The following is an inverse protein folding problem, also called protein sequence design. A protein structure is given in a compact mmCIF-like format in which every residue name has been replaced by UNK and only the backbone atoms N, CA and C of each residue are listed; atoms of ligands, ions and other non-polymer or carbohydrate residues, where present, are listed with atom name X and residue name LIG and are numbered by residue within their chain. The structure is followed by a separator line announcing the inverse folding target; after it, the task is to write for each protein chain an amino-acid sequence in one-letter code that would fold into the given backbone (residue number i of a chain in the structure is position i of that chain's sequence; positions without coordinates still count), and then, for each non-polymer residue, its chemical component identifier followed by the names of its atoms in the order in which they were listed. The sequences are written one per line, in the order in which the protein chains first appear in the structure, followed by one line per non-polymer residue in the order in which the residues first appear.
data_IF_683669248343
#
_entry.id   IF_683669248343
#
_cell.length_a   1.000
_cell.length_b   1.000
_cell.length_c   1.000
_cell.angle_alpha   90.00
_cell.angle_beta   90.00
_cell.angle_gamma   90.00
#
_symmetry.space_group_name_H-M   'P 1'
#
loop_
_entity.id
_entity.type
_entity.pdbx_description
1 polymer ?
#
# COMPACT_ATOMS: atom_id res chain seq x y z
N UNK A 1 -2.52 -17.92 -1.82
CA UNK A 1 -3.13 -16.92 -3.43
C UNK A 1 -1.51 -15.78 -3.86
N UNK A 2 -1.21 -15.24 -2.31
CA UNK A 2 -0.25 -14.15 -2.93
C UNK A 2 1.24 -14.92 -3.55
N UNK A 3 1.40 -16.36 -3.41
CA UNK A 3 2.78 -16.63 -4.03
C UNK A 3 2.70 -16.82 -5.64
N UNK A 4 1.22 -17.18 -5.85
CA UNK A 4 1.38 -16.97 -7.62
C UNK A 4 0.94 -15.54 -7.93
N UNK A 5 0.96 -14.70 -7.33
CA UNK A 5 0.64 -13.48 -7.82
C UNK A 5 2.26 -12.82 -7.99
N UNK A 6 2.77 -13.40 -7.22
CA UNK A 6 4.13 -13.20 -6.84
C UNK A 6 4.99 -13.91 -8.07
N UNK A 7 4.43 -15.12 -8.29
CA UNK A 7 5.31 -15.52 -9.36
C UNK A 7 5.13 -14.62 -10.97
N UNK A 8 3.75 -14.21 -11.05
CA UNK A 8 3.44 -13.76 -12.62
C UNK A 8 3.84 -12.27 -12.08
N UNK A 9 4.53 -11.52 -10.97
CA UNK A 9 5.35 -10.53 -11.42
C UNK A 9 6.66 -9.98 -11.47
N UNK A 10 7.09 -10.15 -12.68
CA UNK A 10 8.57 -10.62 -12.68
C UNK A 10 9.10 -9.77 -11.90
N UNK A 11 10.49 -9.85 -11.05
CA UNK A 11 11.24 -8.80 -10.84
C UNK A 11 12.19 -7.97 -11.77
N UNK A 12 12.10 -6.89 -11.76
CA UNK A 12 12.99 -5.27 -12.50
C UNK A 12 14.30 -5.17 -11.42
N UNK A 13 15.09 -5.15 -12.91
CA UNK A 13 16.32 -4.82 -11.95
C UNK A 13 17.15 -3.85 -13.02
N UNK A 14 17.52 -2.90 -11.72
CA UNK A 14 18.11 -1.49 -12.62
C UNK A 14 19.42 -1.54 -12.10
N UNK A 15 20.37 -0.77 -13.17
CA UNK A 15 21.61 -0.43 -12.46
C UNK A 15 21.93 0.94 -12.91
N UNK A 16 23.06 1.33 -11.88
CA UNK A 16 23.29 2.66 -11.66
C UNK A 16 24.59 2.80 -10.93
N UNK A 17 25.34 3.81 -11.62
CA UNK A 17 26.43 4.29 -11.17
C UNK A 17 26.43 4.74 -9.60
N UNK A 18 27.96 5.15 -8.47
CA UNK A 18 27.40 5.40 -7.43
C UNK A 18 27.32 7.07 -7.28
N UNK A 19 26.89 7.68 -6.37
CA UNK A 19 26.42 8.24 -6.14
C UNK A 19 25.30 8.46 -4.99
N UNK A 20 25.35 10.06 -4.44
CA UNK A 20 24.66 10.03 -3.11
C UNK A 20 22.91 9.74 -3.23
N UNK A 21 22.39 9.39 -2.11
CA UNK A 21 21.01 9.79 -2.24
C UNK A 21 20.36 9.32 -0.97
N UNK A 22 19.30 10.41 -0.95
CA UNK A 22 18.44 10.56 0.65
C UNK A 22 18.07 9.25 0.85
N UNK A 23 17.48 8.09 -0.13
CA UNK A 23 16.91 6.95 0.39
C UNK A 23 18.40 6.03 0.23
N UNK A 24 17.79 5.38 1.83
CA UNK A 24 18.88 3.82 1.95
C UNK A 24 18.72 2.81 0.74
N UNK A 25 19.76 1.79 1.19
CA UNK A 25 20.09 0.48 0.56
C UNK A 25 18.88 -0.21 0.19
N UNK A 26 17.87 0.14 0.91
CA UNK A 26 16.35 -0.99 1.28
C UNK A 26 15.06 0.16 1.07
N UNK A 27 14.25 0.15 0.32
CA UNK A 27 13.44 0.36 0.34
C UNK A 27 11.87 0.16 -0.23
N UNK A 28 10.90 0.02 1.08
CA UNK A 28 9.45 -0.56 0.66
C UNK A 28 8.44 0.62 0.46
N UNK A 29 7.61 0.91 -0.81
CA UNK A 29 7.14 1.94 -0.78
C UNK A 29 6.00 1.89 0.03
N UNK A 30 5.33 0.50 0.48
CA UNK A 30 4.31 0.14 1.38
C UNK A 30 4.61 -1.29 1.79
N UNK A 31 4.03 -1.68 3.26
CA UNK A 31 3.84 -2.68 3.69
C UNK A 31 2.10 -3.08 4.61
N UNK A 32 2.14 -4.04 4.51
CA UNK A 32 1.06 -4.91 5.04
C UNK A 32 1.64 -5.46 6.83
N UNK A 33 0.80 -5.35 8.03
CA UNK A 33 1.12 -6.38 9.02
C UNK A 33 0.37 -7.21 8.77
N UNK A 34 0.22 -7.82 7.90
CA UNK A 34 -1.05 -9.57 7.57
C UNK A 34 -0.49 -9.67 6.26
N UNK A 35 -0.74 -11.25 6.26
CA UNK A 35 -0.57 -12.21 5.42
C UNK A 35 -1.94 -11.87 4.08
N UNK A 36 -3.24 -11.81 5.85
CA UNK A 36 -4.30 -11.82 5.38
C UNK A 36 -5.28 -10.96 4.22
N UNK A 37 -4.04 -10.20 3.91
CA UNK A 37 -4.52 -8.60 2.97
C UNK A 37 -3.56 -8.72 2.03
N UNK A 38 -3.42 -7.89 0.78
CA UNK A 38 -2.55 -8.08 0.22
C UNK A 38 -2.76 -6.30 -0.81
N UNK A 39 -1.51 -5.82 -1.17
CA UNK A 39 -1.78 -4.14 -2.23
C UNK A 39 -1.82 -4.97 -3.15
N UNK A 40 -2.84 -4.35 -3.98
CA UNK A 40 -3.36 -4.92 -5.43
C UNK A 40 -2.89 -3.81 -6.04
N UNK A 41 -2.64 -2.79 -5.89
CA UNK A 41 -2.91 -1.35 -6.66
C UNK A 41 -1.70 -0.12 -6.15
N UNK A 42 -0.85 0.48 -6.21
CA UNK A 42 -0.38 1.78 -6.03
C UNK A 42 -0.28 2.60 -6.97
N UNK A 43 -0.80 3.36 -6.96
CA UNK A 43 -1.00 4.55 -8.20
C UNK A 43 -1.38 6.03 -7.59
N UNK A 44 -0.71 6.92 -8.34
CA UNK A 44 -1.35 8.33 -8.24
C UNK A 44 -2.55 8.46 -8.13
N UNK A 45 -3.49 9.17 -7.64
CA UNK A 45 -5.22 9.60 -7.54
C UNK A 45 -4.93 10.85 -8.81
N UNK A 46 -6.09 10.51 -9.19
CA UNK A 46 -6.83 10.81 -11.10
C UNK A 46 -6.38 12.62 -10.95
N UNK A 47 -7.19 13.24 -9.62
CA UNK A 47 -7.39 14.46 -9.52
C UNK A 47 -6.62 15.37 -8.87
N UNK A 48 -5.26 14.63 -7.75
CA UNK A 48 -4.23 14.76 -6.92
C UNK A 48 -3.07 14.20 -6.60
N UNK A 49 -2.29 15.40 -5.95
CA UNK A 49 -1.15 13.98 -5.56
C UNK A 49 -1.23 13.34 -4.31
N UNK A 50 -2.49 13.07 -3.77
CA UNK A 50 -2.24 11.36 -3.09
C UNK A 50 -1.74 10.42 -4.03
N UNK A 51 -1.98 9.33 -3.45
CA UNK A 51 -1.71 7.80 -3.69
C UNK A 51 -2.54 6.98 -3.13
N UNK A 52 -3.13 6.09 -4.12
CA UNK A 52 -4.26 5.30 -3.70
C UNK A 52 -3.58 4.23 -3.98
N UNK A 53 -3.97 3.04 -2.82
CA UNK A 53 -3.07 1.83 -2.38
C UNK A 53 -4.99 1.28 -2.46
N UNK A 54 -4.60 0.42 -3.13
CA UNK A 54 -6.15 -1.07 -2.66
C UNK A 54 -5.44 -1.76 -2.03
N UNK A 55 -6.16 -2.12 -0.93
CA UNK A 55 -6.14 -3.40 -0.52
C UNK A 55 -7.16 -4.59 -0.69
N UNK A 56 -6.76 -5.72 -0.53
CA UNK A 56 -7.68 -6.80 -0.77
C UNK A 56 -7.64 -7.96 -0.05
N UNK A 57 -8.79 -8.26 0.66
CA UNK A 57 -8.53 -9.55 1.92
C UNK A 57 -8.23 -10.79 0.94
N UNK A 58 -7.58 -11.91 1.37
CA UNK A 58 -7.05 -13.31 0.95
C UNK A 58 -7.79 -14.32 1.01
N UNK A 59 -8.74 -14.66 2.20
CA UNK A 59 -8.97 -15.91 2.82
C UNK A 59 -10.63 -16.02 2.95
N UNK A 60 -11.23 -15.00 2.83
CA UNK A 60 -12.64 -14.93 2.98
C UNK A 60 -13.59 -14.67 4.45
N UNK A 61 -12.73 -14.28 4.98
CA UNK A 61 -13.14 -13.56 6.65
C UNK A 61 -12.59 -11.98 6.61
N UNK A 62 -13.31 -11.40 7.68
CA UNK A 62 -12.91 -9.70 7.57
C UNK A 62 -11.36 -10.15 8.14
N UNK A 63 -10.77 -9.18 8.01
CA UNK A 63 -9.68 -8.68 8.12
C UNK A 63 -9.13 -7.30 8.47
N UNK A 64 -8.12 -7.65 9.61
CA UNK A 64 -7.66 -6.46 10.04
C UNK A 64 -5.84 -6.28 10.09
N UNK A 65 -5.18 -4.90 10.08
CA UNK A 65 -4.22 -5.06 9.60
C UNK A 65 -3.54 -3.58 10.17
N UNK A 66 -2.63 -2.95 9.71
CA UNK A 66 -1.53 -1.95 9.88
C UNK A 66 -0.97 -1.79 8.68
N UNK A 67 -0.85 -0.31 7.53
CA UNK A 67 -0.63 -0.42 6.50
C UNK A 67 0.64 1.18 6.84
N UNK A 68 1.62 0.79 6.65
CA UNK A 68 2.86 1.07 6.44
C UNK A 68 3.61 1.93 5.46
N UNK A 69 3.87 3.00 5.57
CA UNK A 69 4.15 3.49 4.15
C UNK A 69 6.28 3.93 4.09
N UNK A 70 6.59 4.17 2.87
CA UNK A 70 8.41 4.66 3.02
C UNK A 70 8.25 6.18 4.00
N UNK A 71 7.23 6.81 3.78
CA UNK A 71 7.09 7.83 4.93
C UNK A 71 6.27 7.97 6.08
N UNK A 72 5.89 8.93 6.74
CA UNK A 72 4.74 8.86 7.45
C UNK A 72 3.50 9.00 6.75
N UNK A 73 2.60 8.53 7.37
CA UNK A 73 1.41 8.87 6.60
C UNK A 73 0.25 10.26 7.57
N UNK A 74 0.22 11.37 6.30
CA UNK A 74 -0.57 12.29 7.31
C UNK A 74 -1.56 12.46 7.56
N UNK A 75 -2.26 11.76 6.06
CA UNK A 75 -3.85 11.79 6.19
C UNK A 75 -4.25 10.62 5.48
N UNK A 76 -5.44 10.25 5.00
CA UNK A 76 -5.76 9.00 4.68
C UNK A 76 -7.18 9.53 4.62
N UNK A 77 -8.27 8.61 3.78
CA UNK A 77 -9.51 8.41 3.11
C UNK A 77 -9.76 7.10 2.82
N UNK A 78 -11.16 6.30 2.88
CA UNK A 78 -11.39 5.83 2.48
C UNK A 78 -12.18 5.65 0.86
N UNK A 79 -11.72 5.28 -0.12
CA UNK A 79 -12.35 5.22 -1.30
C UNK A 79 -12.85 4.42 -2.00
N UNK A 80 -13.83 4.58 -3.25
CA UNK A 80 -14.81 3.34 -3.90
C UNK A 80 -12.78 2.79 -5.06
N UNK A 81 -13.93 2.12 -6.31
CA UNK A 81 -13.10 1.76 -6.91
C UNK A 81 -12.88 3.24 -8.07
N UNK A 82 -13.50 4.11 -8.27
CA UNK A 82 -13.63 5.24 -9.21
C UNK A 82 -12.94 6.72 -8.11
N UNK A 83 -12.67 6.25 -7.20
CA UNK A 83 -11.67 6.84 -6.17
C UNK A 83 -12.46 8.31 -5.78
N UNK A 84 -13.84 7.71 -5.52
CA UNK A 84 -14.84 8.84 -4.87
C UNK A 84 -14.53 8.43 -3.29
N UNK A 85 -15.02 9.25 -2.23
CA UNK A 85 -14.70 9.39 -0.77
C UNK A 85 -15.96 8.26 -0.48
N UNK A 86 -15.73 7.53 0.44
CA UNK A 86 -16.51 6.83 1.09
C UNK A 86 -16.67 7.39 2.54
N UNK A 87 -15.47 7.38 3.01
CA UNK A 87 -15.10 7.68 4.65
C UNK A 87 -13.84 8.11 5.11
N UNK A 88 -13.69 9.03 6.22
CA UNK A 88 -12.29 9.27 6.72
C UNK A 88 -11.51 8.36 7.32
N UNK A 89 -10.22 8.08 7.20
CA UNK A 89 -8.99 6.70 7.50
C UNK A 89 -8.26 7.86 8.45
N UNK A 90 -8.10 7.86 9.51
CA UNK A 90 -6.96 8.62 10.34
C UNK A 90 -6.32 7.74 10.57
N UNK A 91 -4.94 8.28 10.06
CA UNK A 91 -3.74 7.27 10.59
C UNK A 91 -3.37 8.23 11.97
N UNK A 92 -2.79 7.26 12.74
CA UNK A 92 -2.33 7.28 13.92
C UNK A 92 -0.45 6.53 14.21
N UNK A 93 0.63 7.98 14.78
CA UNK A 93 1.98 7.81 14.27
C UNK A 93 2.90 6.97 13.35
N UNK A 94 1.96 7.81 12.05
CA UNK A 94 2.41 7.75 10.59
C UNK A 94 2.30 6.46 10.25
N UNK A 95 0.93 5.81 10.68
CA UNK A 95 0.65 4.71 10.04
C UNK A 95 -0.97 4.29 10.07
N UNK A 96 -1.72 3.59 9.15
CA UNK A 96 -2.72 3.60 9.00
C UNK A 96 -3.31 2.18 9.65
N UNK A 97 -3.91 2.14 10.42
CA UNK A 97 -4.72 1.15 10.58
C UNK A 97 -6.46 0.92 9.89
N UNK A 98 -6.27 -0.52 9.74
CA UNK A 98 -7.62 -0.69 8.48
C UNK A 98 -8.39 -2.31 8.88
N UNK A 99 -9.41 -2.09 8.31
CA UNK A 99 -10.20 -3.50 8.65
C UNK A 99 -10.84 -3.26 6.65
N UNK A 100 -10.76 -4.62 6.07
CA UNK A 100 -11.17 -4.95 4.91
C UNK A 100 -11.79 -5.95 5.08
N UNK A 101 -13.65 -6.01 4.94
CA UNK A 101 -14.41 -6.80 4.90
C UNK A 101 -13.65 -7.91 3.86
N UNK A 102 -14.82 -8.97 4.28
CA UNK A 102 -14.23 -10.70 3.54
C UNK A 102 -14.88 -10.35 1.63
#
# INVERSE_FOLDING_TARGET
MWQASRMNQPLAAFATSSHGGALGRTLSLFKTSTGQVAITAIKKAEDSDAIVVRLRELTGAPAKGVLSAAAPIEKAAELNGQEHLIGEAKPAGGVLRFEVPA
#
